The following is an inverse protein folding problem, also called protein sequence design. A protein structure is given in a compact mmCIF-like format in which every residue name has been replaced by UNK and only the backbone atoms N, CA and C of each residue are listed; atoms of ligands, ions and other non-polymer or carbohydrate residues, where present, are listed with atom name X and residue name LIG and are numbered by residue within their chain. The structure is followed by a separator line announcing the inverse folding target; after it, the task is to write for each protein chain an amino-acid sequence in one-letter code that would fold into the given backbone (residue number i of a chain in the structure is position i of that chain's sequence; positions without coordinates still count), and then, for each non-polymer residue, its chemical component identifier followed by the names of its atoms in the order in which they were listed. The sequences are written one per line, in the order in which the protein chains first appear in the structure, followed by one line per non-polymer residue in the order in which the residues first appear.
data_IF_423990254740
#
_entry.id   IF_423990254740
#
_cell.length_a   1.000
_cell.length_b   1.000
_cell.length_c   1.000
_cell.angle_alpha   90.00
_cell.angle_beta   90.00
_cell.angle_gamma   90.00
#
_symmetry.space_group_name_H-M   'P 1'
#
loop_
_entity.id
_entity.type
_entity.pdbx_description
1 polymer ?
#
# COMPACT_ATOMS: atom_id res chain seq x y z
N UNK A 1 32.51 36.70 13.72
CA UNK A 1 31.85 36.65 14.83
C UNK A 1 30.68 36.26 14.01
N UNK A 2 30.08 36.53 12.91
CA UNK A 2 28.77 36.55 12.20
C UNK A 2 28.77 35.21 11.73
N UNK A 3 29.82 35.01 11.56
CA UNK A 3 30.10 33.48 10.91
C UNK A 3 29.84 32.13 11.17
N UNK A 4 30.20 32.63 12.82
CA UNK A 4 29.89 31.48 13.82
C UNK A 4 28.58 31.26 14.23
N UNK A 5 27.90 32.34 13.95
CA UNK A 5 26.58 31.99 14.47
C UNK A 5 25.86 31.42 13.54
N UNK A 6 25.84 31.66 11.84
CA UNK A 6 25.62 31.31 11.03
C UNK A 6 26.01 29.85 10.84
N UNK A 7 26.89 29.52 10.96
CA UNK A 7 27.14 28.10 11.16
C UNK A 7 26.79 27.23 12.30
N UNK A 8 26.15 27.72 13.47
CA UNK A 8 25.27 26.93 14.23
C UNK A 8 23.40 27.11 13.66
N UNK A 9 23.48 28.08 13.13
CA UNK A 9 21.69 27.99 12.45
C UNK A 9 21.80 27.03 11.24
N UNK A 10 22.95 27.01 10.73
CA UNK A 10 22.96 25.60 9.79
C UNK A 10 22.84 24.75 10.23
N UNK A 11 23.73 24.00 11.46
CA UNK A 11 23.71 22.81 11.93
C UNK A 11 22.65 22.79 12.52
N UNK A 12 21.48 23.18 12.99
CA UNK A 12 20.39 23.63 13.21
C UNK A 12 19.09 22.96 12.18
N UNK A 13 19.48 23.71 11.23
CA UNK A 13 18.71 23.74 10.19
C UNK A 13 18.93 22.43 9.28
N UNK A 14 20.30 21.76 9.54
CA UNK A 14 20.83 20.80 9.26
C UNK A 14 19.99 19.22 9.75
N UNK A 15 20.03 19.64 11.14
CA UNK A 15 19.31 18.77 12.22
C UNK A 15 17.55 18.72 11.78
N UNK A 16 17.38 19.91 11.80
CA UNK A 16 15.24 19.98 11.59
C UNK A 16 15.30 19.21 10.65
N UNK A 17 15.77 19.82 9.29
CA UNK A 17 15.49 19.61 7.65
C UNK A 17 15.84 18.59 7.02
N UNK A 18 17.54 18.04 7.01
CA UNK A 18 17.88 17.35 6.23
C UNK A 18 18.14 16.02 7.43
N UNK A 19 18.10 16.36 8.50
CA UNK A 19 19.08 15.00 9.06
C UNK A 19 20.00 14.63 8.48
N UNK A 20 20.96 13.70 8.55
CA UNK A 20 21.96 13.27 8.20
C UNK A 20 21.27 12.81 6.95
N UNK A 21 22.48 11.50 5.90
CA UNK A 21 22.34 11.09 5.01
C UNK A 21 22.10 9.90 5.53
N UNK A 22 23.11 9.40 6.40
CA UNK A 22 22.47 7.85 7.08
C UNK A 22 21.00 7.53 7.36
N UNK A 23 20.18 8.78 8.33
CA UNK A 23 19.14 9.66 8.82
C UNK A 23 18.12 9.04 7.43
N UNK A 24 18.20 9.45 6.68
CA UNK A 24 17.80 10.05 5.42
C UNK A 24 17.30 7.99 4.52
N UNK A 25 19.06 7.35 4.73
CA UNK A 25 18.66 6.20 4.60
C UNK A 25 18.13 5.43 5.01
N UNK A 26 17.98 5.76 6.02
CA UNK A 26 17.59 4.70 7.36
C UNK A 26 15.74 4.83 7.09
N UNK A 27 15.36 5.97 7.08
CA UNK A 27 13.95 6.59 6.60
C UNK A 27 13.60 5.37 5.29
N UNK A 28 14.20 5.93 4.20
CA UNK A 28 13.88 4.89 2.81
C UNK A 28 14.31 3.70 3.25
N UNK A 29 14.90 2.76 3.90
CA UNK A 29 15.04 1.51 4.37
C UNK A 29 13.70 1.19 4.96
N UNK A 30 13.14 1.83 5.95
CA UNK A 30 11.80 1.98 6.76
C UNK A 30 11.05 1.86 5.60
N UNK A 31 11.16 2.57 4.67
CA UNK A 31 9.95 2.40 4.01
C UNK A 31 9.65 1.44 3.04
N UNK A 32 10.84 0.37 2.92
CA UNK A 32 10.91 -0.89 2.00
C UNK A 32 9.80 -1.60 2.31
N UNK A 33 9.24 -2.75 1.64
CA UNK A 33 8.76 -3.97 2.11
C UNK A 33 9.11 -4.55 2.39
N UNK A 34 10.74 -5.06 2.40
CA UNK A 34 11.18 -5.82 3.09
C UNK A 34 11.42 -5.13 4.61
N UNK A 35 11.21 -4.02 5.21
CA UNK A 35 11.32 -3.76 6.35
C UNK A 35 9.92 -4.19 7.21
N UNK A 36 10.04 -4.56 8.34
CA UNK A 36 9.15 -4.81 9.02
C UNK A 36 8.09 -3.39 9.49
N UNK A 37 8.54 -2.22 9.43
CA UNK A 37 8.06 -1.35 9.71
C UNK A 37 6.83 -0.50 8.94
N UNK A 38 6.91 -1.39 7.66
CA UNK A 38 6.18 -1.71 6.41
C UNK A 38 4.75 -1.91 6.97
N UNK A 39 3.64 -1.15 6.56
CA UNK A 39 2.80 -1.85 6.53
C UNK A 39 1.86 -3.12 6.06
N UNK A 40 2.31 -3.34 4.39
CA UNK A 40 2.49 -4.57 4.45
C UNK A 40 3.60 -5.02 4.15
N UNK A 41 4.09 -5.41 5.54
CA UNK A 41 5.46 -6.30 5.47
C UNK A 41 5.09 -7.80 5.44
N UNK A 42 4.14 -8.14 6.27
CA UNK A 42 3.42 -9.30 6.34
C UNK A 42 3.30 -9.62 4.80
N UNK A 43 2.59 -8.99 3.94
CA UNK A 43 1.99 -9.48 2.44
C UNK A 43 3.27 -10.06 2.12
N UNK A 44 4.33 -8.86 1.59
CA UNK A 44 5.66 -9.07 1.27
C UNK A 44 6.11 -10.83 2.20
N UNK A 45 6.31 -11.07 2.85
CA UNK A 45 6.49 -11.73 3.61
C UNK A 45 6.92 -13.28 3.32
N UNK A 46 4.93 -13.09 3.11
CA UNK A 46 4.59 -14.52 3.19
C UNK A 46 5.14 -14.43 1.36
N UNK A 47 4.73 -13.84 0.56
CA UNK A 47 5.29 -13.70 -0.86
C UNK A 47 6.52 -14.25 -0.90
N UNK A 48 7.33 -13.61 -0.28
CA UNK A 48 9.06 -14.46 -0.09
C UNK A 48 8.76 -16.00 -0.05
N UNK A 49 8.22 -16.24 1.28
CA UNK A 49 8.19 -17.53 1.45
C UNK A 49 7.59 -18.51 0.58
N UNK A 50 6.76 -18.36 -0.45
CA UNK A 50 5.81 -19.08 -1.22
C UNK A 50 7.22 -18.57 -2.30
N UNK A 51 7.53 -17.52 -2.82
CA UNK A 51 8.47 -17.77 -3.41
C UNK A 51 9.90 -18.89 -3.56
N UNK A 52 10.78 -18.74 -2.06
CA UNK A 52 11.48 -19.81 -1.83
C UNK A 52 11.02 -21.29 -2.35
N UNK A 53 9.79 -21.31 -1.67
CA UNK A 53 9.20 -22.88 -2.74
C UNK A 53 9.13 -22.74 -3.96
N UNK A 54 9.29 -21.88 -4.95
CA UNK A 54 9.82 -21.93 -6.06
C UNK A 54 11.08 -21.91 -6.50
N UNK A 55 11.91 -22.14 -5.83
CA UNK A 55 13.51 -22.26 -6.17
C UNK A 55 14.22 -22.63 -7.28
N UNK A 56 13.32 -23.52 -8.02
CA UNK A 56 13.70 -24.37 -9.21
C UNK A 56 13.33 -23.24 -10.25
N UNK A 57 12.23 -23.21 -10.44
CA UNK A 57 11.81 -21.98 -11.24
C UNK A 57 12.73 -20.52 -11.13
N UNK A 58 13.33 -20.38 -9.97
CA UNK A 58 13.82 -18.84 -10.26
C UNK A 58 15.45 -19.13 -9.88
N UNK A 59 16.15 -19.96 -10.56
CA UNK A 59 17.81 -20.65 -10.61
C UNK A 59 18.38 -19.28 -11.25
N UNK A 60 17.70 -18.76 -12.29
CA UNK A 60 18.64 -17.45 -13.04
C UNK A 60 18.37 -15.91 -12.28
N UNK A 61 17.49 -16.16 -11.65
CA UNK A 61 17.28 -15.16 -10.57
C UNK A 61 18.33 -14.70 -9.61
N UNK A 62 18.72 -13.74 -9.07
CA UNK A 62 19.65 -13.26 -8.18
C UNK A 62 18.92 -12.83 -6.52
N UNK A 63 19.06 -13.12 -5.74
CA UNK A 63 18.41 -12.74 -4.12
C UNK A 63 17.66 -11.43 -4.35
N UNK A 64 18.12 -10.03 -4.83
CA UNK A 64 17.85 -9.17 -4.85
C UNK A 64 16.89 -9.06 -6.32
N UNK A 65 16.97 -9.87 -6.75
CA UNK A 65 15.81 -9.93 -8.00
C UNK A 65 14.84 -10.61 -7.53
N UNK A 66 15.15 -12.17 -6.53
CA UNK A 66 13.86 -12.27 -6.19
C UNK A 66 13.21 -11.64 -4.56
N UNK A 67 13.91 -10.66 -4.23
CA UNK A 67 13.36 -9.35 -3.60
C UNK A 67 12.41 -8.54 -4.18
N UNK A 68 12.92 -8.15 -5.11
CA UNK A 68 12.41 -7.15 -6.56
C UNK A 68 10.90 -7.95 -6.53
N UNK A 69 10.89 -9.36 -7.25
CA UNK A 69 9.96 -10.01 -7.75
C UNK A 69 8.83 -9.84 -6.71
N UNK A 70 9.29 -10.12 -5.15
CA UNK A 70 8.30 -10.52 -3.98
C UNK A 70 7.84 -8.92 -3.44
N UNK A 71 8.17 -7.82 -3.91
CA UNK A 71 7.76 -6.57 -3.80
C UNK A 71 7.20 -6.27 -4.71
N UNK A 72 7.51 -6.43 -6.10
CA UNK A 72 6.11 -6.10 -6.89
C UNK A 72 5.03 -7.40 -6.93
N UNK A 73 5.08 -8.32 -6.50
CA UNK A 73 4.02 -9.47 -6.36
C UNK A 73 3.03 -9.00 -5.17
N UNK A 74 3.48 -8.06 -4.13
CA UNK A 74 2.62 -7.88 -2.99
C UNK A 74 2.03 -6.87 -3.73
N UNK A 75 2.41 -5.85 -4.07
CA UNK A 75 1.87 -4.67 -4.95
C UNK A 75 1.04 -5.15 -5.59
N UNK A 76 1.34 -6.11 -6.67
CA UNK A 76 -0.06 -6.47 -7.49
C UNK A 76 -0.85 -7.10 -6.93
N UNK A 77 -0.63 -7.91 -5.67
CA UNK A 77 -1.88 -8.72 -4.98
C UNK A 77 -2.70 -7.56 -3.98
N UNK A 78 -1.98 -6.49 -3.61
CA UNK A 78 -2.97 -5.34 -3.13
C UNK A 78 -3.88 -4.58 -3.86
N UNK A 79 -3.53 -4.54 -5.03
CA UNK A 79 -3.64 -3.46 -6.17
C UNK A 79 -5.19 -4.52 -6.89
N UNK A 80 -5.20 -5.95 -6.99
CA UNK A 80 -6.13 -6.59 -7.22
C UNK A 80 -6.78 -7.08 -6.20
N UNK A 81 -6.69 -6.41 -4.85
CA UNK A 81 -7.99 -6.27 -3.70
C UNK A 81 -7.22 -7.69 -2.91
N UNK A 82 -6.19 -8.50 -2.93
CA UNK A 82 -6.17 -9.34 -2.49
C UNK A 82 -5.13 -8.99 -0.97
N UNK A 83 -5.81 -10.09 0.35
CA UNK A 83 -5.60 -9.50 1.38
C UNK A 83 -4.45 -10.54 1.92
N UNK A 84 -4.32 -11.83 1.65
CA UNK A 84 -3.07 -12.51 1.80
C UNK A 84 -2.46 -13.40 0.49
N UNK A 85 -1.45 -13.40 0.78
CA UNK A 85 -0.54 -14.68 -0.60
C UNK A 85 -0.37 -15.91 0.17
N UNK A 86 -1.33 -17.25 -0.16
CA UNK A 86 -1.15 -17.94 0.54
C UNK A 86 -0.38 -18.79 -0.36
N UNK A 87 -0.47 -18.59 -1.68
CA UNK A 87 0.30 -19.15 -2.47
C UNK A 87 0.74 -18.34 -3.32
N UNK A 88 2.13 -19.10 -4.18
CA UNK A 88 2.96 -18.00 -5.54
C UNK A 88 3.23 -18.97 -6.18
N UNK A 89 2.83 -19.17 -7.57
CA UNK A 89 2.80 -20.38 -8.94
C UNK A 89 3.59 -19.28 -9.87
N UNK A 90 4.62 -20.24 -10.39
CA UNK A 90 5.26 -19.76 -11.57
C UNK A 90 4.60 -20.68 -12.88
N UNK A 91 4.33 -19.84 -14.18
CA UNK A 91 3.85 -20.64 -14.83
C UNK A 91 4.80 -21.60 -15.75
N UNK A 92 4.74 -22.27 -16.76
CA UNK A 92 5.67 -23.52 -17.32
C UNK A 92 6.75 -22.78 -17.43
N UNK A 93 6.66 -21.74 -18.19
CA UNK A 93 8.00 -20.82 -19.00
C UNK A 93 8.76 -20.27 -17.93
N UNK A 94 7.84 -19.68 -16.71
CA UNK A 94 8.24 -19.08 -15.60
C UNK A 94 8.01 -17.61 -16.14
N UNK A 95 7.67 -17.36 -17.13
CA UNK A 95 7.28 -15.68 -17.84
C UNK A 95 6.59 -15.03 -16.55
N UNK A 96 5.77 -16.02 -16.01
CA UNK A 96 4.69 -15.39 -15.40
C UNK A 96 4.89 -15.60 -13.78
N UNK A 97 4.56 -14.79 -12.79
CA UNK A 97 4.29 -15.47 -11.45
C UNK A 97 3.00 -14.72 -11.43
N UNK A 98 2.30 -15.79 -10.43
CA UNK A 98 0.86 -15.59 -9.91
C UNK A 98 0.42 -16.06 -8.12
N UNK A 99 0.21 -14.84 -8.07
CA UNK A 99 0.00 -14.58 -6.33
C UNK A 99 -1.88 -14.89 -5.96
N UNK A 100 -1.44 -16.04 -5.24
CA UNK A 100 -3.26 -16.68 -4.93
C UNK A 100 -3.05 -16.20 -3.63
N UNK A 101 -4.59 -16.07 -2.93
CA UNK A 101 -5.44 -15.94 -1.96
C UNK A 101 -6.27 -16.88 -1.81
N UNK A 102 -6.32 -18.18 -1.00
CA UNK A 102 -7.34 -18.94 -0.85
C UNK A 102 -6.44 -20.47 -1.29
N UNK A 103 -7.34 -21.61 -1.43
CA UNK A 103 -6.79 -22.89 -1.79
C UNK A 103 -6.66 -22.65 -3.21
N UNK A 104 -5.57 -23.04 -4.00
CA UNK A 104 -5.58 -23.53 -5.48
C UNK A 104 -6.65 -24.02 -6.23
N UNK A 105 -7.36 -24.81 -5.65
CA UNK A 105 -8.48 -25.65 -6.38
C UNK A 105 -9.80 -25.21 -5.81
N UNK A 106 -9.90 -23.75 -4.75
CA UNK A 106 -10.94 -23.42 -4.70
C UNK A 106 -11.48 -22.35 -5.64
N UNK A 107 -13.02 -22.53 -5.52
CA UNK A 107 -13.23 -21.85 -6.35
C UNK A 107 -13.62 -20.47 -6.22
N UNK A 108 -13.24 -19.79 -4.93
CA UNK A 108 -13.32 -18.39 -4.41
C UNK A 108 -12.08 -18.20 -4.27
N UNK A 109 -10.79 -18.58 -4.88
CA UNK A 109 -9.71 -17.93 -5.08
C UNK A 109 -9.22 -16.78 -5.48
N UNK A 110 -8.80 -16.26 -5.80
CA UNK A 110 -8.60 -14.71 -5.93
C UNK A 110 -7.03 -14.75 -6.19
N UNK A 111 -6.36 -14.24 -7.41
CA UNK A 111 -5.19 -14.11 -7.87
C UNK A 111 -4.78 -13.28 -9.02
N UNK A 112 -3.83 -12.86 -9.09
CA UNK A 112 -3.00 -11.85 -9.73
C UNK A 112 -1.95 -12.46 -9.82
N UNK A 113 -1.05 -11.53 -11.06
CA UNK A 113 0.06 -11.89 -11.70
C UNK A 113 0.96 -10.73 -12.40
N UNK A 114 2.46 -11.21 -12.40
CA UNK A 114 3.11 -10.37 -12.94
C UNK A 114 4.08 -11.04 -13.99
N UNK A 115 4.59 -10.07 -15.03
CA UNK A 115 5.99 -10.59 -15.69
C UNK A 115 6.62 -11.04 -14.51
N UNK A 116 7.56 -11.89 -14.51
CA UNK A 116 8.50 -12.39 -13.84
C UNK A 116 9.58 -11.15 -14.00
N UNK A 117 10.27 -11.30 -15.44
CA UNK A 117 11.43 -10.60 -15.62
C UNK A 117 11.03 -9.39 -15.72
N UNK A 118 9.98 -8.36 -15.49
CA UNK A 118 9.73 -7.18 -15.54
C UNK A 118 9.98 -6.59 -13.75
N UNK A 119 9.21 -7.43 -12.97
CA UNK A 119 8.83 -7.30 -11.79
C UNK A 119 10.27 -7.83 -11.00
N UNK A 120 11.24 -8.57 -11.39
CA UNK A 120 12.22 -9.04 -10.70
C UNK A 120 13.08 -7.59 -11.20
N UNK A 121 13.03 -6.84 -12.16
CA UNK A 121 13.83 -5.72 -12.58
C UNK A 121 12.94 -4.10 -11.69
N UNK A 122 11.79 -4.48 -11.40
CA UNK A 122 11.37 -2.79 -11.10
C UNK A 122 12.10 -3.21 -9.60
N UNK A 123 12.59 -2.47 -9.14
CA UNK A 123 13.24 -1.68 -7.88
C UNK A 123 12.18 -1.79 -6.45
N UNK A 124 12.45 -2.58 -5.63
CA UNK A 124 11.65 -2.77 -4.48
C UNK A 124 11.31 -1.63 -4.08
N UNK A 125 11.92 -0.58 -3.94
CA UNK A 125 12.01 1.01 -3.76
C UNK A 125 10.73 1.44 -4.74
N UNK A 126 10.55 0.98 -5.52
CA UNK A 126 9.25 2.00 -6.30
C UNK A 126 8.24 0.75 -5.85
N UNK A 127 8.60 -0.09 -5.73
CA UNK A 127 7.27 -0.97 -5.66
C UNK A 127 6.27 -0.84 -4.29
N UNK A 128 7.26 -0.28 -3.60
CA UNK A 128 6.90 -0.17 -1.78
C UNK A 128 6.09 1.51 -2.16
N UNK A 129 6.95 2.59 -2.44
CA UNK A 129 6.61 3.73 -3.13
C UNK A 129 5.01 3.86 -3.75
N UNK A 130 5.18 2.31 -4.52
CA UNK A 130 3.58 2.65 -5.75
C UNK A 130 2.35 2.19 -4.48
N UNK A 131 2.83 1.19 -3.53
CA UNK A 131 2.17 0.79 -2.46
C UNK A 131 1.57 1.54 -1.58
N UNK A 132 2.65 2.28 -1.24
CA UNK A 132 2.48 3.81 -0.32
C UNK A 132 1.21 4.56 -0.44
N UNK A 133 1.60 4.71 -1.96
CA UNK A 133 0.83 6.10 -2.61
C UNK A 133 -0.52 5.26 -2.78
N UNK A 134 -0.80 3.72 -3.02
CA UNK A 134 -1.97 3.24 -3.30
C UNK A 134 -2.81 2.99 -1.66
N UNK A 135 -2.20 2.82 -1.13
CA UNK A 135 -2.17 3.14 0.78
C UNK A 135 -3.47 4.23 1.07
N UNK A 136 -2.54 5.53 0.06
CA UNK A 136 -2.69 6.73 0.28
C UNK A 136 -4.15 7.51 -0.21
N UNK A 137 -4.40 6.50 -1.04
CA UNK A 137 -5.44 7.20 -2.62
C UNK A 137 -6.91 6.35 -1.70
N UNK A 138 -6.28 4.39 -1.23
CA UNK A 138 -7.86 4.10 -0.51
C UNK A 138 -7.92 4.51 0.58
N UNK A 139 -7.16 5.31 1.52
CA UNK A 139 -7.64 6.35 3.19
C UNK A 139 -8.07 7.13 2.54
N UNK A 140 -7.65 8.11 1.62
CA UNK A 140 -8.78 9.40 1.29
C UNK A 140 -9.97 9.11 0.75
N UNK A 141 -9.89 7.57 0.24
CA UNK A 141 -11.56 6.82 -0.25
C UNK A 141 -12.27 7.06 0.60
N UNK A 142 -11.92 6.18 1.58
CA UNK A 142 -12.60 5.60 2.87
C UNK A 142 -12.71 6.69 3.66
N UNK A 143 -11.91 7.67 3.67
CA UNK A 143 -12.59 8.63 4.47
C UNK A 143 -13.64 9.74 3.90
N UNK A 144 -13.50 9.94 2.75
CA UNK A 144 -14.67 10.79 1.55
C UNK A 144 -16.08 10.00 1.78
N UNK A 145 -16.10 8.18 1.92
CA UNK A 145 -17.37 7.73 1.96
C UNK A 145 -17.41 8.22 3.31
N UNK A 146 -16.77 8.05 4.50
CA UNK A 146 -16.91 7.89 5.41
C UNK A 146 -18.08 9.88 5.52
N UNK A 147 -17.50 10.61 5.24
CA UNK A 147 -17.17 12.03 5.52
C UNK A 147 -19.31 12.18 4.75
N UNK A 148 -19.24 11.60 3.65
CA UNK A 148 -20.56 11.38 2.70
C UNK A 148 -21.72 10.47 3.44
N UNK A 149 -21.14 9.29 4.52
CA UNK A 149 -21.95 8.76 5.18
C UNK A 149 -22.77 9.59 6.33
N UNK A 150 -22.18 10.53 6.88
CA UNK A 150 -22.04 11.39 7.75
C UNK A 150 -23.09 12.54 6.98
N UNK A 151 -22.82 13.07 6.48
CA UNK A 151 -23.82 14.21 5.60
C UNK A 151 -24.60 13.85 5.31
N UNK A 152 -25.04 12.01 4.45
CA UNK A 152 -26.72 11.86 4.42
C UNK A 152 -27.22 11.38 6.03
N UNK A 153 -26.29 11.36 6.39
CA UNK A 153 -27.50 11.00 7.88
C UNK A 153 -27.41 12.24 8.46
N UNK A 154 -26.75 13.64 8.39
CA UNK A 154 -27.39 15.00 9.02
C UNK A 154 -28.11 15.23 8.06
N UNK A 155 -28.06 15.13 6.96
CA UNK A 155 -29.23 15.59 5.55
C UNK A 155 -30.57 14.22 6.12
N UNK A 156 -30.62 13.03 6.33
CA UNK A 156 -31.32 12.63 6.81
C UNK A 156 -32.44 12.95 8.38
N UNK A 157 -31.27 13.20 9.57
CA UNK A 157 -31.68 14.08 10.48
C UNK A 157 -32.54 15.71 9.91
N UNK A 158 -32.04 16.27 9.41
CA UNK A 158 -32.69 17.46 9.00
C UNK A 158 -34.40 17.05 7.78
N UNK A 159 -34.19 16.41 7.07
CA UNK A 159 -34.93 16.08 6.50
C UNK A 159 -36.06 15.35 7.36
N UNK A 160 -35.96 14.68 8.47
CA UNK A 160 -36.78 14.35 9.28
C UNK A 160 -37.19 15.76 10.20
N UNK A 161 -36.92 16.75 10.36
CA UNK A 161 -37.08 17.77 11.18
C UNK A 161 -37.92 18.72 9.92
N UNK A 162 -37.54 19.35 9.20
CA UNK A 162 -37.35 20.29 7.81
C UNK A 162 -38.69 19.91 7.43
N UNK A 163 -39.24 18.61 7.26
CA UNK A 163 -40.84 18.56 7.18
C UNK A 163 -41.69 18.58 7.76
N UNK A 164 -41.40 18.46 9.18
CA UNK A 164 -42.07 19.00 10.35
C UNK A 164 -42.41 19.93 10.50
N UNK A 165 -41.24 20.67 10.62
CA UNK A 165 -41.41 22.20 10.78
C UNK A 165 -42.37 22.67 9.22
N UNK A 166 -42.08 22.54 8.07
CA UNK A 166 -43.03 22.46 6.59
C UNK A 166 -44.23 22.32 7.19
N UNK A 167 -44.56 21.42 7.23
CA UNK A 167 -46.45 20.90 7.41
C UNK A 167 -46.84 21.32 8.78
N UNK A 168 -45.96 22.04 9.86
CA UNK A 168 -46.29 23.16 11.39
C UNK A 168 -46.88 24.43 10.51
N UNK A 169 -46.22 24.95 9.17
CA UNK A 169 -46.23 26.12 9.14
C UNK A 169 -47.18 25.97 8.00
N UNK A 170 -47.56 25.58 7.33
CA UNK A 170 -48.42 25.14 6.95
C UNK A 170 -49.68 25.06 7.19
N UNK A 171 -50.07 24.28 8.26
CA UNK A 171 -51.05 23.85 8.85
C UNK A 171 -51.32 25.61 9.46
N UNK A 172 -50.44 26.34 9.85
CA UNK A 172 -50.80 27.61 10.68
C UNK A 172 -51.11 28.51 9.85
N UNK A 173 -51.01 28.85 8.38
CA UNK A 173 -51.54 29.04 7.31
C UNK A 173 -52.78 28.86 6.72
N UNK A 174 -53.57 27.88 7.27
CA UNK A 174 -55.06 27.58 6.67
C UNK A 174 -55.89 28.02 7.92
#
# INVERSE_FOLDING_TARGET
MNGSTQEQQLKVDGQATTQTLDDMRRAEQRSLLSSPSHPHHDLYSQVRVCLDKQDMGLKDYSGDQRDNLAAALALEARTGGLRSADHVVLSKDGSRAFVIEGELDSPSRRMSYVDTAQAAAQSMERSSQQLAQLNREQELQDQQRQDERQAERQAEHRGEREPSLARALFKDKD
#
